data_IF_568537617924
#
_entry.id   IF_568537617924
#
_cell.length_a   1.000
_cell.length_b   1.000
_cell.length_c   1.000
_cell.angle_alpha   90.00
_cell.angle_beta   90.00
_cell.angle_gamma   90.00
#
_symmetry.space_group_name_H-M   'P 1'
#
loop_
_entity.id
_entity.type
_entity.pdbx_description
1 polymer ?
#
# COMPACT_ATOMS: atom_id res chain seq x y z
N UNK A 1 -7.97 19.60 3.43
CA UNK A 1 -6.69 19.29 3.34
C UNK A 1 -6.45 18.13 5.01
N UNK A 2 -5.59 17.36 3.88
CA UNK A 2 -4.80 16.14 5.42
C UNK A 2 -3.54 16.68 5.81
N UNK A 3 -3.20 17.40 6.86
CA UNK A 3 -2.02 17.39 7.56
C UNK A 3 -1.19 16.03 7.90
N UNK A 4 0.27 16.20 8.19
CA UNK A 4 1.29 15.24 8.36
C UNK A 4 0.44 14.08 9.84
N UNK A 5 0.32 15.18 10.93
CA UNK A 5 -0.34 14.57 11.85
C UNK A 5 -1.62 13.86 11.65
N UNK A 6 -2.20 13.76 10.51
CA UNK A 6 -3.81 13.38 10.48
C UNK A 6 -3.73 11.86 9.41
N UNK A 7 -1.75 11.82 9.31
CA UNK A 7 -1.51 10.32 8.05
C UNK A 7 -2.46 9.21 9.60
N UNK A 8 -2.08 9.00 10.46
CA UNK A 8 -1.97 8.54 11.10
C UNK A 8 -3.36 8.06 12.21
N UNK A 9 -4.75 9.04 11.69
CA UNK A 9 -5.49 9.08 12.58
C UNK A 9 -7.15 8.86 11.97
N UNK A 10 -6.82 8.24 10.85
CA UNK A 10 -7.93 7.62 10.22
C UNK A 10 -8.92 8.25 9.53
N UNK A 11 -8.29 9.87 9.47
CA UNK A 11 -9.26 10.84 9.33
C UNK A 11 -9.53 11.10 7.42
N UNK A 12 -9.08 10.07 6.69
CA UNK A 12 -9.18 9.88 5.16
C UNK A 12 -9.01 8.26 4.94
N UNK A 13 -9.73 7.90 3.79
CA UNK A 13 -9.79 6.54 3.46
C UNK A 13 -8.87 6.67 2.43
N UNK A 14 -8.27 7.92 1.39
CA UNK A 14 -7.75 7.41 0.26
C UNK A 14 -6.62 9.04 0.90
N UNK A 15 -5.60 9.14 0.83
CA UNK A 15 -4.29 10.35 0.84
C UNK A 15 -3.69 10.94 -0.44
N UNK A 16 -3.93 11.71 -1.08
CA UNK A 16 -3.21 11.80 -2.76
C UNK A 16 -1.82 12.70 -2.74
N UNK A 17 -0.40 12.40 -2.99
CA UNK A 17 0.11 13.22 -3.09
C UNK A 17 1.21 13.23 -4.40
N UNK A 18 2.26 13.82 -4.69
CA UNK A 18 3.01 13.59 -5.29
C UNK A 18 3.80 12.56 -5.01
N UNK A 19 4.99 11.72 -5.78
CA UNK A 19 5.46 10.53 -5.65
C UNK A 19 6.44 10.91 -4.70
N UNK A 20 7.26 12.43 -4.74
CA UNK A 20 8.56 12.09 -4.30
C UNK A 20 8.03 12.29 -2.64
N UNK A 21 7.02 13.46 -2.24
CA UNK A 21 6.21 13.41 -1.03
C UNK A 21 5.54 11.99 -0.56
N UNK A 22 4.82 10.83 -1.41
CA UNK A 22 4.61 9.57 -1.01
C UNK A 22 5.82 8.94 -0.80
N UNK A 23 6.82 8.88 -1.29
CA UNK A 23 7.69 7.91 -1.19
C UNK A 23 8.43 7.98 0.06
N UNK A 24 8.60 9.53 0.44
CA UNK A 24 9.56 10.17 1.65
C UNK A 24 8.06 9.45 2.69
N UNK A 25 6.90 9.43 2.84
CA UNK A 25 6.17 8.61 3.98
C UNK A 25 5.96 7.86 4.26
N UNK A 26 6.18 6.80 2.89
CA UNK A 26 6.04 5.71 2.80
C UNK A 26 7.41 4.60 3.78
N UNK A 27 8.46 5.40 3.37
CA UNK A 27 9.61 5.36 4.03
C UNK A 27 9.85 5.66 5.42
N UNK A 28 9.41 6.39 6.15
CA UNK A 28 9.17 7.13 7.07
C UNK A 28 8.30 6.05 8.20
N UNK A 29 7.13 5.23 7.02
CA UNK A 29 5.85 4.47 8.31
C UNK A 29 6.74 3.33 8.17
N UNK A 30 7.65 2.59 7.37
CA UNK A 30 7.98 1.66 7.32
C UNK A 30 9.57 1.42 8.39
N UNK A 31 10.19 2.83 8.80
CA UNK A 31 11.32 2.73 9.56
C UNK A 31 10.33 3.18 10.84
N UNK A 32 9.41 3.50 11.06
CA UNK A 32 8.26 3.42 12.15
C UNK A 32 8.45 2.40 12.96
N UNK A 33 7.95 1.57 11.71
CA UNK A 33 7.40 0.07 12.13
C UNK A 33 8.79 -0.93 12.55
N UNK A 34 10.25 -0.93 11.89
CA UNK A 34 11.29 -1.56 12.24
C UNK A 34 11.83 -1.09 13.76
N UNK A 35 11.75 0.07 14.02
CA UNK A 35 11.77 1.12 15.66
C UNK A 35 10.54 0.04 16.56
N UNK A 36 9.45 -0.06 15.96
CA UNK A 36 8.34 -0.82 17.36
C UNK A 36 8.84 -1.77 17.43
N UNK A 37 9.18 -2.25 16.46
CA UNK A 37 9.58 -4.44 16.27
C UNK A 37 10.65 -3.96 17.09
N UNK A 38 11.70 -3.10 17.42
CA UNK A 38 13.29 -3.36 17.67
C UNK A 38 12.52 -3.20 19.22
N UNK A 39 12.05 -2.40 19.78
CA UNK A 39 11.62 -2.25 21.10
C UNK A 39 10.39 -3.04 21.37
N UNK A 40 10.17 -3.70 20.88
CA UNK A 40 9.20 -4.83 21.47
C UNK A 40 7.55 -4.41 21.32
N UNK A 41 7.53 -3.57 20.80
CA UNK A 41 6.07 -3.00 20.16
C UNK A 41 5.53 -3.22 19.21
N UNK A 42 5.69 -4.40 18.80
CA UNK A 42 5.48 -4.98 17.65
C UNK A 42 4.25 -6.07 17.80
N UNK A 43 3.29 -6.47 18.99
CA UNK A 43 2.71 -6.61 19.75
C UNK A 43 1.02 -5.64 19.40
N UNK A 44 0.83 -4.74 19.16
CA UNK A 44 0.43 -3.57 19.31
C UNK A 44 -0.17 -3.86 17.83
N UNK A 45 -1.54 -3.59 17.39
CA UNK A 45 -2.12 -4.26 16.43
C UNK A 45 -2.13 -3.09 15.26
N UNK A 46 -2.01 -1.72 15.99
CA UNK A 46 -1.03 -0.35 15.20
C UNK A 46 -0.39 -0.16 14.44
N UNK A 47 0.63 -0.97 14.99
CA UNK A 47 2.09 -1.14 14.42
C UNK A 47 2.08 -2.17 13.09
N UNK A 48 1.45 -3.10 13.58
CA UNK A 48 1.38 -4.35 12.34
C UNK A 48 1.23 -3.90 11.03
N UNK A 49 0.16 -3.31 11.36
CA UNK A 49 -0.56 -2.38 9.49
C UNK A 49 0.70 -1.91 8.78
N UNK A 50 1.69 -1.66 9.52
CA UNK A 50 3.24 -0.82 8.94
C UNK A 50 3.94 -1.77 8.15
N UNK A 51 3.34 -2.98 8.26
CA UNK A 51 4.17 -3.85 7.77
C UNK A 51 4.13 -4.62 6.33
N UNK A 52 5.30 -4.02 5.05
CA UNK A 52 5.27 -4.05 4.11
C UNK A 52 4.72 -5.46 3.47
N UNK A 53 5.10 -6.47 4.10
CA UNK A 53 4.78 -7.60 3.70
C UNK A 53 3.11 -8.11 3.44
N UNK A 54 2.79 -7.64 4.55
CA UNK A 54 0.95 -7.81 4.65
C UNK A 54 0.31 -7.72 3.09
N UNK A 55 0.72 -6.92 2.76
CA UNK A 55 -0.46 -6.09 1.26
C UNK A 55 0.15 -6.64 0.41
N UNK A 56 0.85 -7.99 -0.37
CA UNK A 56 1.37 -8.35 -1.43
C UNK A 56 1.61 -7.51 -2.64
N UNK A 57 2.48 -6.79 -2.51
CA UNK A 57 2.45 -5.79 -3.85
C UNK A 57 2.16 -4.19 -4.00
N UNK A 58 2.28 -3.24 -4.39
CA UNK A 58 1.50 -2.48 -4.70
C UNK A 58 0.92 -2.27 -6.12
N UNK A 59 -0.69 -2.25 -6.45
CA UNK A 59 -0.97 -1.71 -8.09
C UNK A 59 -0.57 -0.91 -8.20
N UNK A 60 0.36 -0.70 -9.89
CA UNK A 60 0.23 0.58 -10.39
C UNK A 60 -0.94 0.69 -11.19
N UNK A 61 -1.59 1.75 -10.93
CA UNK A 61 -2.77 2.27 -11.17
C UNK A 61 -2.48 3.72 -12.41
N UNK A 62 -3.28 4.06 -13.44
CA UNK A 62 -2.69 4.78 -14.94
C UNK A 62 -2.91 3.59 -15.80
N UNK A 63 -2.64 2.45 -15.66
CA UNK A 63 -1.94 1.21 -16.66
C UNK A 63 -3.20 0.99 -17.56
N UNK A 64 -3.24 0.07 -18.41
CA UNK A 64 -4.14 -0.39 -19.40
C UNK A 64 -4.55 -1.77 -19.21
N UNK A 65 -3.69 -2.49 -18.79
CA UNK A 65 -3.83 -3.53 -17.54
C UNK A 65 -3.40 -4.01 -16.12
N UNK A 66 -3.82 -4.71 -15.24
CA UNK A 66 -3.10 -4.75 -14.16
C UNK A 66 -1.95 -5.19 -14.20
N UNK A 67 -1.37 -4.10 -13.45
CA UNK A 67 0.27 -4.64 -13.10
C UNK A 67 0.50 -4.60 -11.48
N UNK A 68 1.07 -5.33 -10.77
CA UNK A 68 1.39 -4.94 -9.66
C UNK A 68 3.39 -5.11 -9.44
N UNK A 69 3.60 -3.89 -8.34
CA UNK A 69 4.79 -4.43 -8.12
C UNK A 69 5.28 -4.77 -6.85
N UNK A 70 5.86 -6.32 -7.00
CA UNK A 70 6.26 -6.93 -5.64
C UNK A 70 7.45 -5.74 -5.02
N UNK A 71 8.09 -6.46 -3.54
CA UNK A 71 8.88 -6.16 -3.25
C UNK A 71 10.39 -7.14 -3.44
N UNK A 72 11.68 -6.49 -3.46
CA UNK A 72 12.46 -7.30 -3.95
C UNK A 72 12.52 -8.95 -2.73
N UNK A 73 12.57 -9.25 -1.99
CA UNK A 73 12.68 -9.92 -0.86
C UNK A 73 11.31 -10.83 -0.89
N UNK A 74 10.75 -10.87 -2.03
CA UNK A 74 9.28 -11.13 -1.94
C UNK A 74 9.04 -12.81 -1.41
N UNK A 75 8.85 -13.26 -0.35
CA UNK A 75 8.36 -15.07 0.17
C UNK A 75 7.24 -15.25 -0.77
N UNK A 76 7.03 -16.73 -0.64
CA UNK A 76 5.77 -17.68 -1.28
C UNK A 76 4.49 -16.86 -0.85
N UNK A 77 4.40 -16.43 0.34
CA UNK A 77 3.23 -15.76 0.67
C UNK A 77 2.88 -14.67 0.47
N UNK A 78 3.82 -13.64 0.36
CA UNK A 78 3.91 -12.46 -0.62
C UNK A 78 3.17 -12.36 -2.09
N UNK A 79 3.84 -14.02 -2.97
CA UNK A 79 4.02 -13.90 -4.08
C UNK A 79 1.85 -14.75 -4.40
N UNK A 80 1.48 -15.36 -3.64
CA UNK A 80 0.08 -15.42 -3.21
C UNK A 80 -0.88 -14.78 -3.15
N UNK A 81 0.01 -13.31 -2.02
CA UNK A 81 -1.10 -12.45 -2.15
C UNK A 81 -1.00 -11.27 -2.87
N UNK A 82 0.16 -11.13 -4.05
CA UNK A 82 0.26 -10.18 -5.43
C UNK A 82 -0.87 -11.23 -6.73
N UNK A 83 -1.08 -12.70 -6.79
CA UNK A 83 -2.01 -12.80 -7.22
C UNK A 83 -3.39 -12.56 -6.89
N UNK A 84 -3.96 -12.52 -5.63
CA UNK A 84 -5.37 -12.51 -4.82
C UNK A 84 -4.82 -10.92 -5.49
N UNK A 85 -4.71 -9.78 -5.47
CA UNK A 85 -4.47 -8.51 -5.73
C UNK A 85 -4.79 -8.35 -7.02
N UNK A 86 -4.22 -9.14 -8.26
CA UNK A 86 -4.67 -9.49 -9.23
C UNK A 86 -5.98 -9.73 -9.83
N UNK A 87 -6.37 -10.83 -9.44
CA UNK A 87 -7.57 -11.19 -9.75
C UNK A 87 -8.83 -10.40 -8.57
N UNK A 88 -8.61 -9.68 -7.87
CA UNK A 88 -9.19 -8.52 -6.88
C UNK A 88 -9.43 -7.78 -8.53
N UNK A 89 -7.98 -7.24 -9.10
CA UNK A 89 -8.40 -5.74 -9.99
C UNK A 89 -8.82 -6.25 -11.37
N UNK A 90 -9.17 -7.94 -11.60
CA UNK A 90 -9.78 -8.18 -12.95
C UNK A 90 -11.39 -7.93 -12.09
N UNK A 91 -11.46 -8.50 -11.10
CA UNK A 91 -12.65 -8.80 -10.95
C UNK A 91 -13.82 -7.63 -10.49
N UNK A 92 -13.02 -6.62 -10.00
CA UNK A 92 -13.99 -5.60 -9.71
C UNK A 92 -13.76 -4.67 -11.35
N UNK A 93 -13.13 -5.21 -12.20
CA UNK A 93 -13.04 -4.10 -13.57
C UNK A 93 -12.44 -2.79 -13.21
N UNK A 94 -11.28 -2.60 -12.09
CA UNK A 94 -10.87 -1.57 -12.00
C UNK A 94 -10.11 -0.64 -13.09
N UNK A 95 -9.47 -1.18 -14.15
CA UNK A 95 -8.55 -0.32 -15.04
C UNK A 95 -9.82 -0.14 -15.92
N UNK A 96 -11.47 -0.88 -16.57
CA UNK A 96 -12.25 -0.19 -17.32
C UNK A 96 -12.97 0.73 -16.48
N UNK A 97 -12.98 0.89 -15.28
CA UNK A 97 -14.19 1.60 -14.62
C UNK A 97 -12.86 3.12 -14.23
N UNK A 98 -11.77 3.06 -14.69
CA UNK A 98 -11.00 4.22 -14.44
C UNK A 98 -10.77 4.61 -15.76
N UNK A 99 -10.66 3.91 -16.59
CA UNK A 99 -10.46 4.52 -18.43
C UNK A 99 -12.05 4.99 -18.71
N UNK A 100 -12.90 4.65 -18.13
CA UNK A 100 -14.40 5.14 -17.93
C UNK A 100 -14.69 6.78 -17.48
N UNK A 101 -14.03 6.70 -16.35
CA UNK A 101 -13.97 7.81 -15.41
C UNK A 101 -13.23 9.25 -15.77
N UNK A 102 -12.33 9.25 -17.04
CA UNK A 102 -11.27 10.00 -17.57
C UNK A 102 -12.04 10.17 -19.36
N UNK A 103 -13.28 9.80 -19.45
CA UNK A 103 -14.28 9.82 -20.98
C UNK A 103 -15.11 10.96 -20.45
#
# INVERSE_FOLDING_TARGET
>A
NIEGRDIFTGKADVMVCDGFTGNIILKMAESIYDIAHKRKLDQDEYFSRFHYENYGGTPVLGVAKPVIIGHGISNAKAFKNMIAVAEKMIQSDLCGKMLESFK
#
